data_IF_134383766293
#
_entry.id   IF_134383766293
#
_cell.length_a   1.000
_cell.length_b   1.000
_cell.length_c   1.000
_cell.angle_alpha   90.00
_cell.angle_beta   90.00
_cell.angle_gamma   90.00
#
_symmetry.space_group_name_H-M   'P 1'
#
loop_
_entity.id
_entity.type
_entity.pdbx_description
1 polymer ?
#
# COMPACT_ATOMS: atom_id res chain seq x y z
N UNK A 1 24.67 -49.98 4.96
CA UNK A 1 25.38 -51.43 4.40
C UNK A 1 26.03 -51.32 3.24
N UNK A 2 27.29 -51.27 2.81
CA UNK A 2 28.13 -51.41 1.85
C UNK A 2 27.66 -52.38 1.12
N UNK A 3 27.48 -52.86 -0.21
CA UNK A 3 27.19 -54.08 -0.83
C UNK A 3 29.27 -54.06 -1.19
N UNK A 4 29.50 -55.34 -0.11
CA UNK A 4 30.45 -55.89 -1.27
C UNK A 4 30.73 -56.82 -2.50
N UNK A 5 31.04 -56.48 -3.10
CA UNK A 5 30.97 -57.28 -4.67
C UNK A 5 32.75 -57.24 -4.86
N UNK A 6 33.22 -57.73 -4.56
CA UNK A 6 34.82 -58.01 -4.83
C UNK A 6 34.96 -58.38 -6.46
N UNK A 7 34.49 -58.88 -7.04
CA UNK A 7 34.70 -59.24 -8.09
C UNK A 7 34.17 -58.03 -9.41
N UNK A 8 35.41 -58.51 -10.61
CA UNK A 8 35.11 -57.58 -11.76
C UNK A 8 33.72 -57.50 -12.69
N UNK A 9 33.32 -59.32 -12.45
CA UNK A 9 31.91 -59.35 -13.45
C UNK A 9 31.17 -59.07 -12.87
N UNK A 10 30.68 -59.14 -11.22
CA UNK A 10 29.66 -57.86 -10.78
C UNK A 10 29.21 -56.39 -10.81
N UNK A 11 30.89 -56.26 -11.22
CA UNK A 11 30.55 -54.61 -11.05
C UNK A 11 30.40 -54.66 -12.62
N UNK A 12 31.30 -55.31 -13.73
CA UNK A 12 30.04 -54.99 -15.10
C UNK A 12 28.99 -55.28 -15.22
N UNK A 13 28.42 -55.89 -14.52
CA UNK A 13 27.12 -56.45 -14.80
C UNK A 13 26.15 -54.99 -14.46
N UNK A 14 26.49 -54.64 -13.06
CA UNK A 14 25.83 -53.80 -12.32
C UNK A 14 25.82 -52.45 -13.16
N UNK A 15 27.27 -52.25 -14.06
CA UNK A 15 27.45 -51.04 -14.95
C UNK A 15 26.45 -51.27 -16.14
N UNK A 16 26.11 -52.27 -16.57
CA UNK A 16 25.45 -52.87 -17.95
C UNK A 16 23.90 -52.73 -17.63
N UNK A 17 23.21 -52.78 -16.20
CA UNK A 17 22.31 -52.91 -15.80
C UNK A 17 21.99 -51.02 -15.94
N UNK A 18 22.98 -50.86 -15.35
CA UNK A 18 22.80 -49.09 -15.32
C UNK A 18 23.01 -48.02 -16.59
N UNK A 19 23.36 -48.74 -17.28
CA UNK A 19 23.48 -47.87 -19.10
C UNK A 19 24.80 -47.55 -18.71
N UNK A 20 25.64 -48.03 -18.35
CA UNK A 20 27.16 -47.12 -18.06
C UNK A 20 27.89 -48.30 -18.89
N UNK A 21 29.16 -47.40 -19.45
CA UNK A 21 29.80 -48.41 -20.24
C UNK A 21 31.11 -49.39 -19.36
N UNK A 22 30.94 -50.79 -19.54
CA UNK A 22 31.28 -51.87 -18.78
C UNK A 22 32.85 -52.56 -19.08
N UNK A 23 33.56 -51.20 -19.97
CA UNK A 23 34.98 -51.26 -20.42
C UNK A 23 36.07 -50.61 -19.80
N UNK A 24 36.63 -51.12 -18.58
CA UNK A 24 37.57 -50.67 -17.83
C UNK A 24 38.38 -51.35 -16.62
N UNK A 25 39.26 -50.75 -16.04
CA UNK A 25 40.11 -51.29 -15.00
C UNK A 25 38.87 -51.39 -13.87
N UNK A 26 39.16 -52.22 -12.86
CA UNK A 26 38.36 -52.47 -11.33
C UNK A 26 37.82 -50.82 -10.72
N UNK A 27 38.48 -50.30 -10.67
CA UNK A 27 38.74 -48.73 -9.99
C UNK A 27 37.80 -47.85 -10.95
N UNK A 28 37.78 -48.22 -12.07
CA UNK A 28 36.69 -47.02 -12.98
C UNK A 28 35.77 -47.32 -12.99
N UNK A 29 34.97 -48.65 -12.94
CA UNK A 29 33.62 -49.26 -12.79
C UNK A 29 33.56 -48.97 -11.32
N UNK A 30 34.65 -49.12 -10.16
CA UNK A 30 33.92 -48.54 -8.67
C UNK A 30 33.57 -47.09 -8.98
N UNK A 31 34.73 -46.09 -9.67
CA UNK A 31 33.90 -45.16 -9.54
C UNK A 31 32.87 -44.92 -10.50
N UNK A 32 32.54 -45.03 -11.24
CA UNK A 32 31.30 -45.28 -12.14
C UNK A 32 30.22 -45.49 -11.11
N UNK A 33 30.18 -46.64 -10.07
CA UNK A 33 28.94 -47.13 -9.54
C UNK A 33 28.62 -45.71 -8.04
N UNK A 34 29.71 -45.53 -7.57
CA UNK A 34 29.79 -44.31 -6.40
C UNK A 34 28.82 -43.16 -7.52
N UNK A 35 29.22 -42.44 -8.53
CA UNK A 35 29.02 -41.34 -8.98
C UNK A 35 27.60 -41.78 -9.47
N UNK A 36 26.76 -42.77 -9.83
CA UNK A 36 25.43 -42.91 -10.00
C UNK A 36 24.36 -42.66 -9.07
N UNK A 37 25.17 -43.17 -7.79
CA UNK A 37 24.53 -43.59 -6.35
C UNK A 37 24.49 -42.01 -5.80
N UNK A 38 25.64 -41.20 -5.64
CA UNK A 38 25.46 -39.98 -5.47
C UNK A 38 24.03 -38.85 -6.63
N UNK A 39 24.23 -39.33 -7.96
CA UNK A 39 23.17 -38.65 -8.66
C UNK A 39 21.67 -39.16 -8.09
N UNK A 40 21.28 -40.51 -8.30
CA UNK A 40 20.13 -40.95 -7.60
C UNK A 40 19.53 -40.61 -6.02
N UNK A 41 20.49 -39.97 -5.21
CA UNK A 41 20.20 -39.49 -3.90
C UNK A 41 19.92 -37.93 -4.13
N UNK A 42 20.00 -37.72 -5.23
CA UNK A 42 20.23 -36.02 -5.50
C UNK A 42 18.68 -36.06 -6.55
N UNK A 43 18.20 -37.30 -6.87
CA UNK A 43 16.95 -37.50 -8.02
C UNK A 43 15.75 -38.07 -7.26
N UNK A 44 15.61 -37.99 -6.31
CA UNK A 44 14.68 -39.12 -5.33
C UNK A 44 14.50 -38.04 -4.15
N UNK A 45 14.16 -36.89 -4.31
CA UNK A 45 13.45 -36.30 -3.08
C UNK A 45 12.72 -34.94 -3.39
N UNK A 46 11.27 -35.37 -4.22
CA UNK A 46 10.61 -34.06 -3.77
C UNK A 46 9.13 -34.78 -4.79
N UNK A 47 8.29 -34.73 -3.92
CA UNK A 47 7.09 -34.19 -4.11
C UNK A 47 6.30 -33.95 -2.41
N UNK A 48 6.67 -32.88 -1.67
CA UNK A 48 6.14 -32.39 -0.68
C UNK A 48 7.18 -31.08 0.27
N UNK A 49 7.13 -30.17 -0.46
CA UNK A 49 7.53 -28.74 0.24
C UNK A 49 6.14 -28.63 0.62
N UNK A 50 5.93 -29.00 2.00
CA UNK A 50 5.57 -27.67 3.27
C UNK A 50 6.35 -26.76 3.57
N UNK A 51 5.95 -25.85 2.64
CA UNK A 51 7.15 -24.55 3.52
C UNK A 51 6.71 -24.72 4.39
N UNK A 52 7.76 -24.89 5.56
CA UNK A 52 7.90 -25.00 7.12
C UNK A 52 8.30 -23.45 7.48
N UNK A 53 6.82 -22.74 8.02
CA UNK A 53 6.43 -21.45 7.94
C UNK A 53 7.63 -20.82 8.79
N UNK A 54 8.00 -19.79 7.48
CA UNK A 54 9.82 -19.25 7.59
C UNK A 54 9.15 -18.29 8.39
N UNK A 55 9.80 -18.13 10.05
CA UNK A 55 9.96 -16.50 10.70
C UNK A 55 10.67 -15.71 10.19
N UNK A 56 10.81 -14.51 10.15
CA UNK A 56 11.59 -13.30 10.07
C UNK A 56 12.74 -13.08 11.63
N UNK A 57 13.38 -12.91 11.89
CA UNK A 57 14.37 -12.90 12.64
C UNK A 57 15.21 -11.61 12.66
N UNK A 58 14.80 -10.58 13.69
CA UNK A 58 15.51 -9.18 13.94
C UNK A 58 16.48 -8.97 14.85
N UNK A 59 17.06 -8.77 15.04
CA UNK A 59 18.30 -8.86 16.18
C UNK A 59 18.81 -7.04 16.03
N UNK A 60 18.82 -6.09 16.84
CA UNK A 60 19.24 -4.99 17.20
C UNK A 60 20.21 -4.36 18.22
N UNK A 61 21.08 -4.20 17.91
CA UNK A 61 22.26 -3.54 18.88
C UNK A 61 22.69 -2.15 18.00
N UNK A 62 23.58 -1.70 19.40
CA UNK A 62 24.15 -0.67 19.30
C UNK A 62 25.66 -0.33 18.84
N UNK A 63 26.14 0.22 18.28
CA UNK A 63 27.58 0.36 17.92
C UNK A 63 28.33 1.61 18.29
N UNK A 64 29.35 2.02 18.76
CA UNK A 64 29.87 3.13 18.94
C UNK A 64 30.28 3.83 17.62
N UNK A 65 30.24 5.39 17.13
CA UNK A 65 30.50 5.64 15.76
C UNK A 65 31.80 5.88 15.90
N UNK A 66 32.64 4.98 14.96
CA UNK A 66 34.01 5.01 14.49
C UNK A 66 34.60 4.96 13.03
N UNK A 67 35.44 4.58 12.26
CA UNK A 67 35.61 4.01 11.30
C UNK A 67 34.70 3.27 10.38
N UNK A 68 34.45 3.08 9.34
CA UNK A 68 33.15 2.16 8.62
C UNK A 68 34.02 0.61 9.04
N UNK A 69 35.11 0.33 9.19
CA UNK A 69 35.76 -1.02 9.16
C UNK A 69 35.27 -1.23 11.11
N UNK A 70 35.68 -0.18 11.72
CA UNK A 70 35.68 -0.24 13.49
C UNK A 70 33.89 -0.30 13.75
N UNK A 71 33.49 0.05 13.14
CA UNK A 71 31.65 0.29 13.24
C UNK A 71 31.17 -1.28 13.05
N UNK A 72 31.58 -1.64 11.48
CA UNK A 72 31.47 -3.27 11.34
C UNK A 72 31.62 -4.22 12.32
N UNK A 73 33.34 -4.09 12.59
CA UNK A 73 33.56 -5.08 13.39
C UNK A 73 32.72 -4.83 14.88
N UNK A 74 33.03 -3.87 15.78
CA UNK A 74 32.08 -3.57 16.72
C UNK A 74 30.40 -3.80 16.48
N UNK A 75 29.96 -3.71 15.80
CA UNK A 75 28.14 -4.08 15.32
C UNK A 75 28.51 -6.12 15.12
N UNK A 76 29.24 -6.48 14.25
CA UNK A 76 29.38 -8.14 14.76
C UNK A 76 29.29 -8.22 16.37
N UNK A 77 30.68 -7.71 16.45
CA UNK A 77 31.01 -8.35 18.50
C UNK A 77 29.97 -8.48 19.24
N UNK A 78 28.80 -6.89 18.97
CA UNK A 78 27.62 -6.74 20.05
C UNK A 78 26.62 -7.52 19.39
N UNK A 79 26.50 -7.88 18.38
CA UNK A 79 25.29 -8.89 17.83
C UNK A 79 25.06 -9.82 17.85
N UNK A 80 26.85 -10.86 18.44
CA UNK A 80 27.08 -12.06 18.66
C UNK A 80 27.04 -11.67 19.98
N UNK A 81 26.98 -11.05 20.68
CA UNK A 81 27.06 -11.11 22.66
C UNK A 81 25.10 -10.65 22.60
N UNK A 82 24.46 -9.52 22.07
CA UNK A 82 23.35 -9.81 22.37
C UNK A 82 22.55 -11.22 21.59
N UNK A 83 23.13 -12.09 20.66
CA UNK A 83 22.42 -13.51 21.00
C UNK A 83 22.77 -14.35 22.47
N UNK A 84 23.71 -14.47 22.12
CA UNK A 84 24.31 -15.17 24.03
C UNK A 84 23.69 -14.52 25.03
N UNK A 85 23.61 -13.01 25.31
CA UNK A 85 22.86 -12.29 26.63
C UNK A 85 21.72 -12.11 26.89
N UNK A 86 21.37 -12.01 25.49
CA UNK A 86 20.20 -11.35 25.35
C UNK A 86 18.63 -12.59 24.89
N UNK A 87 17.81 -12.46 25.89
CA UNK A 87 16.76 -13.63 25.71
C UNK A 87 16.09 -13.20 24.00
N UNK A 88 15.76 -14.31 23.23
CA UNK A 88 15.30 -13.86 22.18
C UNK A 88 13.78 -14.32 22.51
N UNK A 89 13.07 -13.64 21.94
CA UNK A 89 11.18 -13.77 22.06
C UNK A 89 10.78 -13.67 20.81
N UNK A 90 9.36 -14.30 20.78
CA UNK A 90 8.57 -14.89 19.39
C UNK A 90 7.57 -13.57 19.68
N UNK A 91 7.14 -13.03 18.75
CA UNK A 91 5.54 -11.86 19.34
C UNK A 91 5.06 -12.11 17.40
N UNK A 92 3.94 -12.40 17.44
CA UNK A 92 3.05 -12.21 16.49
C UNK A 92 2.55 -10.77 16.40
N UNK A 93 3.06 -10.36 15.07
CA UNK A 93 2.28 -8.53 14.49
C UNK A 93 2.16 -9.00 13.53
N UNK A 94 0.51 -8.59 13.85
CA UNK A 94 -0.57 -8.69 12.80
C UNK A 94 -0.79 -10.37 11.64
N UNK A 95 -0.72 -11.08 12.59
CA UNK A 95 -0.54 -12.34 11.72
C UNK A 95 0.79 -13.01 11.54
N UNK A 96 1.77 -12.31 11.70
CA UNK A 96 3.47 -12.99 10.96
C UNK A 96 4.06 -13.16 12.53
N UNK A 97 4.91 -14.12 12.23
CA UNK A 97 5.78 -14.30 13.27
C UNK A 97 7.34 -13.80 13.44
N UNK A 98 7.10 -12.99 14.57
CA UNK A 98 8.93 -12.37 14.40
C UNK A 98 9.63 -13.20 15.87
N UNK A 99 10.79 -13.15 14.96
CA UNK A 99 12.16 -13.89 16.47
C UNK A 99 13.20 -12.54 16.57
N UNK A 100 13.34 -11.90 17.63
CA UNK A 100 13.92 -11.05 18.28
C UNK A 100 14.27 -10.77 19.42
N UNK A 101 15.24 -9.91 19.84
CA UNK A 101 15.41 -9.34 21.29
C UNK A 101 14.40 -8.06 21.58
N UNK A 102 14.31 -7.66 22.67
CA UNK A 102 12.97 -6.30 23.06
C UNK A 102 13.36 -5.59 22.38
N UNK A 103 15.01 -5.12 21.47
CA UNK A 103 15.13 -3.92 20.19
C UNK A 103 14.49 -4.09 18.71
N UNK A 104 14.85 -5.56 18.73
CA UNK A 104 14.41 -5.67 17.55
C UNK A 104 12.87 -5.64 16.94
N UNK A 105 12.33 -6.43 18.35
CA UNK A 105 11.09 -6.69 18.33
C UNK A 105 10.49 -5.66 18.05
N UNK A 106 10.67 -4.18 18.61
CA UNK A 106 10.13 -2.84 18.61
C UNK A 106 10.11 -2.51 16.80
N UNK A 107 10.88 -2.93 15.53
CA UNK A 107 10.87 -3.29 14.36
C UNK A 107 9.75 -3.71 13.79
N UNK A 108 9.35 -4.88 14.27
CA UNK A 108 8.55 -6.04 13.96
C UNK A 108 7.04 -5.40 13.18
N UNK A 109 6.97 -5.86 11.88
CA UNK A 109 5.96 -5.07 11.22
C UNK A 109 5.92 -3.57 10.84
N UNK A 110 7.36 -2.97 11.15
CA UNK A 110 7.15 -1.62 10.62
C UNK A 110 6.77 -1.29 9.14
N UNK A 111 7.96 -2.18 8.33
CA UNK A 111 7.55 -2.75 6.48
C UNK A 111 5.65 -2.89 6.39
N UNK A 112 5.34 -3.09 7.09
CA UNK A 112 3.78 -3.24 6.75
C UNK A 112 3.05 -2.41 7.32
N UNK A 113 3.46 -1.33 8.24
CA UNK A 113 2.82 -0.03 8.74
C UNK A 113 3.22 0.75 7.93
N UNK A 114 4.51 0.91 7.59
CA UNK A 114 4.81 1.46 6.18
C UNK A 114 4.26 1.66 4.87
N UNK A 115 3.61 0.67 4.70
CA UNK A 115 2.98 0.14 3.51
C UNK A 115 1.34 0.53 3.42
N UNK A 116 0.92 0.69 5.01
CA UNK A 116 -0.51 0.74 5.09
C UNK A 116 -0.82 2.40 5.22
N UNK A 117 0.76 3.42 5.89
CA UNK A 117 0.80 4.74 5.87
C UNK A 117 0.96 4.88 4.38
N UNK A 118 1.68 4.87 3.54
CA UNK A 118 1.78 5.12 2.55
C UNK A 118 0.48 4.98 1.31
N UNK A 119 -0.48 3.79 1.61
CA UNK A 119 -1.66 3.48 1.01
C UNK A 119 -2.76 4.82 1.84
N UNK A 120 -2.84 5.14 2.97
CA UNK A 120 -3.66 5.91 3.83
C UNK A 120 -3.46 7.88 3.00
N UNK A 121 -2.18 7.90 3.11
CA UNK A 121 -1.62 8.87 2.39
C UNK A 121 -2.04 9.41 1.19
N UNK A 122 -2.07 8.52 0.01
CA UNK A 122 -2.38 8.24 -1.39
C UNK A 122 -3.81 8.52 -1.72
N UNK A 123 -4.35 7.80 -0.54
CA UNK A 123 -6.24 7.79 -0.43
C UNK A 123 -6.79 9.70 0.37
N UNK A 124 -5.41 9.93 0.90
CA UNK A 124 -5.92 11.40 1.44
C UNK A 124 -5.51 12.45 0.82
N UNK A 125 -4.93 11.96 -0.23
CA UNK A 125 -4.39 13.26 -1.35
C UNK A 125 -5.50 13.35 -2.26
N UNK A 126 -6.24 12.00 -2.73
CA UNK A 126 -7.31 11.86 -3.57
C UNK A 126 -8.22 12.65 -2.83
N UNK A 127 -8.59 12.44 -1.77
CA UNK A 127 -9.91 12.99 -1.25
C UNK A 127 -9.84 14.51 -0.81
N UNK A 128 -8.81 14.86 -0.35
CA UNK A 128 -8.41 16.23 -0.02
C UNK A 128 -8.38 17.51 -1.78
N UNK A 129 -8.14 16.19 -2.83
CA UNK A 129 -8.29 16.77 -4.65
C UNK A 129 -9.77 16.97 -4.46
N UNK A 130 -10.74 16.16 -3.99
CA UNK A 130 -12.37 16.04 -4.17
C UNK A 130 -12.94 16.80 -3.62
N UNK A 131 -12.37 17.29 -2.22
CA UNK A 131 -12.78 17.79 -1.19
C UNK A 131 -12.59 19.78 -1.63
N UNK A 132 -11.47 19.88 -2.60
CA UNK A 132 -11.20 21.20 -3.01
C UNK A 132 -11.78 21.76 -4.54
N UNK A 133 -12.37 20.63 -4.90
CA UNK A 133 -12.96 20.89 -5.92
C UNK A 133 -14.72 21.01 -5.68
N UNK A 134 -15.36 20.60 -4.44
CA UNK A 134 -16.55 20.90 -4.11
C UNK A 134 -16.46 22.57 -3.35
N UNK A 135 -15.30 22.81 -2.48
CA UNK A 135 -14.83 23.80 -2.41
C UNK A 135 -15.09 24.99 -3.14
N UNK A 136 -14.37 25.02 -4.35
CA UNK A 136 -14.16 26.00 -5.61
C UNK A 136 -15.79 25.96 -5.96
N UNK A 137 -16.33 24.71 -6.25
CA UNK A 137 -18.07 24.86 -6.84
C UNK A 137 -18.60 25.37 -5.99
N UNK A 138 -18.96 25.74 -4.71
CA UNK A 138 -19.70 25.83 -3.87
C UNK A 138 -19.39 27.52 -3.65
N UNK A 139 -17.96 27.69 -3.39
CA UNK A 139 -17.94 29.40 -3.51
C UNK A 139 -18.31 30.07 -4.99
N UNK A 140 -18.56 29.49 -6.22
CA UNK A 140 -18.61 30.20 -7.07
C UNK A 140 -20.45 30.06 -6.97
N UNK A 141 -21.21 29.05 -6.69
CA UNK A 141 -22.75 29.27 -6.56
C UNK A 141 -22.97 30.31 -5.27
N UNK A 142 -22.31 30.08 -4.25
CA UNK A 142 -22.38 31.61 -3.94
C UNK A 142 -22.00 32.64 -3.45
N UNK A 143 -21.38 32.92 -4.36
CA UNK A 143 -20.68 34.03 -5.15
C UNK A 143 -22.00 34.30 -6.83
N UNK A 144 -22.36 33.25 -6.99
CA UNK A 144 -23.98 33.39 -7.99
C UNK A 144 -25.34 33.92 -7.14
N UNK A 145 -25.47 33.04 -6.08
CA UNK A 145 -26.83 33.65 -5.17
C UNK A 145 -26.07 34.70 -4.73
N UNK A 146 -25.35 35.52 -4.50
CA UNK A 146 -25.07 36.73 -3.90
C UNK A 146 -25.30 38.10 -4.65
N UNK A 147 -24.84 37.54 -6.19
CA UNK A 147 -25.37 38.12 -7.47
C UNK A 147 -26.80 38.36 -7.98
N UNK A 148 -27.30 37.60 -7.61
CA UNK A 148 -28.74 37.27 -8.25
C UNK A 148 -29.75 37.81 -7.12
N UNK A 149 -29.36 37.69 -5.57
CA UNK A 149 -30.27 38.40 -4.46
C UNK A 149 -29.90 39.85 -4.46
N UNK A 150 -28.67 40.40 -5.05
CA UNK A 150 -28.64 41.95 -5.48
C UNK A 150 -29.13 42.25 -6.44
N UNK A 151 -29.29 41.62 -7.89
CA UNK A 151 -30.26 41.98 -8.78
C UNK A 151 -31.95 42.30 -8.13
N UNK A 152 -32.08 40.80 -7.81
CA UNK A 152 -33.28 40.88 -7.00
C UNK A 152 -33.97 41.94 -6.16
N UNK A 153 -32.95 42.70 -5.29
CA UNK A 153 -33.07 43.47 -4.35
C UNK A 153 -33.58 45.56 -4.94
N UNK A 154 -32.86 45.06 -6.34
CA UNK A 154 -32.91 46.31 -7.13
C UNK A 154 -33.67 46.04 -7.48
N UNK A 155 -34.24 44.62 -8.47
CA UNK A 155 -35.91 44.63 -9.43
C UNK A 155 -36.92 44.82 -8.11
N UNK A 156 -36.55 45.16 -6.95
CA UNK A 156 -38.14 45.73 -6.16
C UNK A 156 -38.48 46.71 -5.99
N UNK A 157 -38.08 47.39 -6.48
CA UNK A 157 -37.90 48.85 -6.88
C UNK A 157 -38.70 49.69 -8.11
N UNK A 158 -38.33 48.58 -9.18
CA UNK A 158 -38.90 49.37 -10.44
C UNK A 158 -40.04 48.09 -10.62
N UNK A 159 -40.33 46.68 -9.81
CA UNK A 159 -41.34 46.19 -9.69
C UNK A 159 -42.10 47.39 -9.46
N UNK A 160 -42.19 47.63 -7.73
CA UNK A 160 -43.32 48.64 -6.92
C UNK A 160 -43.69 49.46 -8.14
N UNK A 161 -42.60 50.50 -8.57
CA UNK A 161 -43.13 51.41 -10.09
C UNK A 161 -43.84 50.75 -10.53
N UNK A 162 -43.74 49.76 -11.66
CA UNK A 162 -44.57 49.41 -12.67
C UNK A 162 -46.09 48.66 -12.55
N UNK A 163 -46.02 47.99 -10.86
CA UNK A 163 -47.51 47.95 -10.00
C UNK A 163 -48.08 48.95 -9.85
N UNK A 164 -48.00 50.25 -8.98
CA UNK A 164 -48.25 51.41 -8.67
C UNK A 164 -48.96 51.96 -9.96
N UNK A 165 -48.11 51.84 -11.06
CA UNK A 165 -48.82 52.40 -12.52
C UNK A 165 -49.98 51.54 -12.97
N UNK A 166 -49.58 50.44 -13.01
CA UNK A 166 -50.86 49.40 -13.25
C UNK A 166 -51.86 49.78 -12.54
N UNK A 167 -52.07 49.58 -11.19
CA UNK A 167 -53.11 49.83 -10.16
C UNK A 167 -53.75 51.26 -10.23
N UNK A 168 -53.00 52.20 -10.78
CA UNK A 168 -53.31 53.85 -10.34
C UNK A 168 -53.86 54.08 -12.19
N UNK A 169 -53.69 53.01 -13.18
CA UNK A 169 -54.16 53.28 -14.43
C UNK A 169 -55.77 52.49 -14.24
N UNK A 170 -55.70 51.21 -13.56
CA UNK A 170 -57.09 50.42 -13.65
C UNK A 170 -58.35 51.00 -12.79
N UNK A 171 -57.72 52.26 -11.60
CA UNK A 171 -58.29 52.89 -10.99
C UNK A 171 -58.58 54.13 -11.94
N UNK A 172 -58.40 54.50 -12.59
CA UNK A 172 -58.68 55.60 -14.02
C UNK A 172 -59.44 55.18 -15.04
N UNK A 173 -59.11 53.94 -15.39
CA UNK A 173 -59.71 53.01 -16.33
C UNK A 173 -60.96 52.76 -16.10
N UNK A 174 -61.01 51.87 -15.09
CA UNK A 174 -62.34 51.02 -14.27
C UNK A 174 -63.21 51.08 -13.16
N UNK A 175 -62.59 52.06 -12.35
CA UNK A 175 -63.07 52.34 -11.18
C UNK A 175 -63.36 53.82 -11.19
N UNK A 176 -63.10 54.63 -11.80
CA UNK A 176 -63.42 56.14 -12.26
C UNK A 176 -63.39 56.87 -10.88
N UNK A 177 -62.21 56.47 -9.96
CA UNK A 177 -61.93 57.04 -8.36
C UNK A 177 -60.47 57.42 -8.35
N UNK A 178 -60.29 57.69 -9.59
CA UNK A 178 -58.29 58.12 -9.72
C UNK A 178 -58.49 59.32 -9.24
N UNK A 179 -57.30 59.51 -8.17
CA UNK A 179 -56.50 60.97 -7.52
C UNK A 179 -55.72 61.58 -8.24
N UNK A 180 -55.74 62.86 -7.95
CA UNK A 180 -54.46 63.62 -8.65
C UNK A 180 -53.12 63.06 -8.46
N UNK A 181 -52.95 62.54 -7.64
CA UNK A 181 -51.44 61.42 -7.34
C UNK A 181 -52.11 60.25 -8.28
N UNK A 182 -52.67 59.42 -8.41
CA UNK A 182 -52.68 58.37 -9.52
C UNK A 182 -52.67 58.88 -10.95
N UNK A 183 -52.97 60.12 -11.22
CA UNK A 183 -52.38 60.93 -12.53
C UNK A 183 -51.24 61.02 -12.60
N UNK A 184 -50.00 61.27 -11.55
CA UNK A 184 -49.14 61.97 -11.53
C UNK A 184 -48.02 60.64 -11.55
N UNK A 185 -48.41 59.57 -11.39
CA UNK A 185 -47.88 58.19 -10.59
C UNK A 185 -47.95 57.33 -12.59
N UNK A 186 -49.36 58.13 -13.28
CA UNK A 186 -48.94 57.54 -14.73
C UNK A 186 -48.62 58.47 -15.71
N UNK A 187 -48.40 59.65 -15.24
CA UNK A 187 -47.36 60.49 -16.21
C UNK A 187 -46.27 60.39 -16.39
N UNK A 188 -45.73 60.58 -15.19
CA UNK A 188 -44.21 60.62 -14.86
C UNK A 188 -43.47 59.21 -14.39
N UNK A 189 -44.13 57.72 -14.52
CA UNK A 189 -43.87 56.76 -14.59
C UNK A 189 -42.73 56.25 -13.19
N UNK A 190 -43.02 56.92 -12.36
CA UNK A 190 -42.57 57.32 -10.96
C UNK A 190 -43.59 57.28 -9.56
#
# INVERSE_FOLDING_TARGET
MPPKSTNVEDLQKQCKSAGLDATGNKTDLVKGVKNQKKQKNHEALSPGDQDDPKCDAILVTKSKTGSEEAMKNEAKDALGQALQDEELKVEKVRGEHFIGNRHGLGFAGVLQNLRVLEARNSTRGEQESVSGRRESALENEVKFLKGYSSILKLSIVEYCHVWNRFISTFKQEKLNNATVSDTNIIERGI
#
